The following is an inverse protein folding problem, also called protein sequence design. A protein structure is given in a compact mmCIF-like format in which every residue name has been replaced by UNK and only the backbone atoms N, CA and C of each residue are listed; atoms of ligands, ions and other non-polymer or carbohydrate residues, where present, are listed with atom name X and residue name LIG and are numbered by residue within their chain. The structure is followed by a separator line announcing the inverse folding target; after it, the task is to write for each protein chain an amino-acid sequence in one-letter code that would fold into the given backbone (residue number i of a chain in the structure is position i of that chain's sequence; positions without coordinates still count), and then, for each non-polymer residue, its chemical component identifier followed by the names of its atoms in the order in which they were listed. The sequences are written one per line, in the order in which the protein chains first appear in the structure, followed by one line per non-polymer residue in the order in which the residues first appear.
data_IF_890052045966
#
_entry.id   IF_890052045966
#
_cell.length_a   1.000
_cell.length_b   1.000
_cell.length_c   1.000
_cell.angle_alpha   90.00
_cell.angle_beta   90.00
_cell.angle_gamma   90.00
#
_symmetry.space_group_name_H-M   'P 1'
#
loop_
_entity.id
_entity.type
_entity.pdbx_description
1 polymer ?
#
# COMPACT_ATOMS: atom_id res chain seq x y z
N UNK A 1 -3.22 18.84 22.83
CA UNK A 1 -4.28 17.78 22.54
C UNK A 1 -4.41 16.95 21.04
N UNK A 2 -4.11 16.09 21.07
CA UNK A 2 -3.80 15.29 19.36
C UNK A 2 -4.97 15.79 19.00
N UNK A 3 -4.82 16.23 17.44
CA UNK A 3 -6.43 16.60 16.19
C UNK A 3 -6.65 15.50 15.82
N UNK A 4 -7.94 15.24 15.49
CA UNK A 4 -7.97 13.94 14.88
C UNK A 4 -8.14 14.05 13.38
N UNK A 5 -7.23 13.61 12.68
CA UNK A 5 -7.27 13.81 11.44
C UNK A 5 -7.89 12.90 10.43
N UNK A 6 -8.80 12.80 9.99
CA UNK A 6 -9.60 11.73 8.96
C UNK A 6 -9.14 12.26 7.61
N UNK A 7 -9.03 11.71 6.83
CA UNK A 7 -8.65 12.22 4.89
C UNK A 7 -8.93 10.82 4.41
N UNK A 8 -10.10 10.19 4.86
CA UNK A 8 -10.89 9.04 4.47
C UNK A 8 -10.97 9.19 3.15
N UNK A 9 -11.93 10.75 2.74
CA UNK A 9 -12.55 11.04 1.61
C UNK A 9 -11.72 11.39 0.56
N UNK A 10 -10.67 11.60 0.89
CA UNK A 10 -9.57 12.79 0.10
C UNK A 10 -9.00 11.14 -0.48
N UNK A 11 -8.80 10.34 0.29
CA UNK A 11 -7.66 9.13 -0.92
C UNK A 11 -8.68 8.61 -2.17
N UNK A 12 -10.02 8.45 -1.40
CA UNK A 12 -10.89 8.21 -3.06
C UNK A 12 -10.71 8.88 -3.74
N UNK A 13 -10.54 9.65 -3.65
CA UNK A 13 -9.97 11.34 -5.16
C UNK A 13 -8.71 10.74 -5.94
N UNK A 14 -7.86 9.71 -5.18
CA UNK A 14 -6.60 9.83 -5.45
C UNK A 14 -6.34 9.00 -7.07
N UNK A 15 -5.90 9.83 -8.16
CA UNK A 15 -6.31 8.85 -9.70
C UNK A 15 -4.89 8.70 -10.35
N UNK A 16 -3.67 9.37 -9.43
CA UNK A 16 -2.87 8.61 -10.48
C UNK A 16 -2.61 6.96 -9.17
N UNK A 17 -1.40 6.05 -10.00
CA UNK A 17 -1.08 5.05 -8.92
C UNK A 17 -0.86 4.98 -7.94
N UNK A 18 -0.69 4.24 -6.76
CA UNK A 18 -0.84 4.53 -5.63
C UNK A 18 0.19 3.40 -4.84
N UNK A 19 1.19 3.08 -4.11
CA UNK A 19 1.74 2.03 -3.21
C UNK A 19 1.66 2.45 -1.95
N UNK A 20 1.02 1.20 -1.17
CA UNK A 20 1.05 1.38 -0.15
C UNK A 20 2.46 0.83 0.49
N UNK A 21 3.45 1.16 1.49
CA UNK A 21 4.24 0.42 1.83
C UNK A 21 4.61 0.24 3.10
N UNK A 22 4.45 -1.01 3.92
CA UNK A 22 4.25 -1.13 5.29
C UNK A 22 5.22 -2.13 5.81
N UNK A 23 5.37 -2.15 7.05
CA UNK A 23 6.04 -3.65 7.85
C UNK A 23 4.98 -4.31 8.44
N UNK A 24 5.43 -5.64 8.57
CA UNK A 24 4.42 -6.78 9.46
C UNK A 24 4.43 -6.28 10.54
N UNK A 25 5.33 -5.76 11.36
CA UNK A 25 5.73 -5.14 12.70
C UNK A 25 5.64 -3.20 12.80
N UNK A 26 5.28 -2.99 12.21
CA UNK A 26 5.30 -1.17 11.69
C UNK A 26 4.57 -1.30 13.26
N UNK A 27 4.54 0.48 13.77
CA UNK A 27 3.94 1.43 14.50
C UNK A 27 2.45 1.07 14.06
N UNK A 28 2.14 1.11 12.02
CA UNK A 28 1.00 0.75 12.04
C UNK A 28 0.46 -0.13 11.49
N UNK A 29 -0.75 -0.86 12.15
CA UNK A 29 -0.91 -2.36 12.18
C UNK A 29 -1.55 -2.60 10.56
N UNK A 30 -1.22 -4.07 10.13
CA UNK A 30 -0.95 -4.17 9.25
C UNK A 30 -2.72 -4.49 8.61
N UNK A 31 -3.42 -4.23 9.42
CA UNK A 31 -5.26 -4.52 9.20
C UNK A 31 -5.71 -2.55 8.58
N UNK A 32 -5.09 -1.67 9.08
CA UNK A 32 -5.07 -0.61 8.74
C UNK A 32 -4.94 -0.07 7.22
N UNK A 33 -3.62 -0.64 6.98
CA UNK A 33 -3.05 -0.38 5.44
C UNK A 33 -3.70 -1.35 4.68
N UNK A 34 -4.57 -2.41 5.06
CA UNK A 34 -5.51 -3.26 4.30
C UNK A 34 -7.11 -2.34 4.38
N UNK A 35 -7.81 -1.66 5.01
CA UNK A 35 -8.23 -0.75 4.98
C UNK A 35 -8.32 0.18 4.13
N UNK A 36 -7.23 0.92 4.11
CA UNK A 36 -6.50 2.22 2.94
C UNK A 36 -6.76 1.72 1.86
N UNK A 37 -5.61 0.20 1.87
CA UNK A 37 -5.80 -0.58 0.12
C UNK A 37 -7.31 -0.52 -0.12
N UNK A 38 -8.32 -0.76 0.65
CA UNK A 38 -9.51 -0.77 0.25
C UNK A 38 -10.28 0.22 -0.51
N UNK A 39 -9.70 1.53 -0.01
CA UNK A 39 -10.18 2.87 0.00
C UNK A 39 -9.68 2.80 -1.37
N UNK A 40 -8.62 3.00 -2.10
CA UNK A 40 -8.31 2.34 -2.87
C UNK A 40 -8.62 1.66 -4.04
N UNK A 41 -9.64 1.43 -3.67
CA UNK A 41 -10.21 -0.37 -4.93
C UNK A 41 -9.49 -1.49 -5.16
N UNK A 42 -8.14 -1.45 -3.77
CA UNK A 42 -7.31 -2.54 -3.87
C UNK A 42 -8.66 -3.63 -2.86
N UNK A 43 -7.83 -4.80 -3.17
CA UNK A 43 -8.63 -6.10 -2.33
C UNK A 43 -9.83 -6.65 -2.20
N UNK A 44 -10.84 -5.98 -2.88
CA UNK A 44 -12.09 -6.09 -3.11
C UNK A 44 -12.92 -7.37 -3.96
N UNK A 45 -11.99 -7.57 -4.66
CA UNK A 45 -12.46 -8.57 -5.64
C UNK A 45 -10.99 -9.60 -6.05
N UNK A 46 -11.04 -11.09 -6.62
CA UNK A 46 -10.07 -11.73 -7.38
C UNK A 46 -9.51 -10.66 -8.92
N UNK A 47 -7.84 -10.55 -8.88
CA UNK A 47 -7.97 -9.91 -9.93
C UNK A 47 -7.96 -10.91 -11.18
N UNK A 48 -8.88 -12.18 -11.42
CA UNK A 48 -9.13 -12.62 -12.59
C UNK A 48 -7.54 -13.33 -13.07
N UNK A 49 -7.21 -14.29 -13.90
CA UNK A 49 -6.40 -15.28 -14.51
C UNK A 49 -5.45 -14.48 -15.27
N UNK A 50 -6.25 -13.65 -16.09
CA UNK A 50 -5.65 -12.37 -17.03
C UNK A 50 -5.11 -10.81 -16.43
N UNK A 51 -5.09 -11.22 -14.88
CA UNK A 51 -5.33 -9.85 -14.42
C UNK A 51 -6.03 -8.69 -14.40
N UNK A 52 -6.99 -9.04 -15.77
CA UNK A 52 -8.49 -7.58 -15.28
C UNK A 52 -9.34 -7.28 -14.29
N UNK A 53 -8.72 -7.47 -13.06
CA UNK A 53 -9.33 -7.17 -12.30
C UNK A 53 -8.10 -6.79 -10.81
N UNK A 54 -7.30 -6.63 -10.79
CA UNK A 54 -6.15 -5.96 -10.33
C UNK A 54 -6.56 -4.28 -10.50
N UNK A 55 -6.48 -3.91 -9.23
CA UNK A 55 -6.15 -1.88 -9.43
C UNK A 55 -4.95 -1.93 -9.79
N UNK A 56 -4.58 -0.62 -10.39
CA UNK A 56 -3.46 0.47 -10.65
C UNK A 56 -2.15 0.40 -9.14
N UNK A 57 -3.38 0.26 -8.07
CA UNK A 57 -2.53 0.56 -6.84
C UNK A 57 -2.17 -0.63 -6.59
N UNK A 58 -1.20 -0.56 -5.36
CA UNK A 58 -0.24 -1.69 -4.97
C UNK A 58 -0.07 -1.62 -3.46
N UNK A 59 -0.47 -2.32 -2.59
CA UNK A 59 0.10 -2.63 -1.43
C UNK A 59 1.32 -4.30 -0.85
N UNK A 60 2.06 -3.41 -0.13
CA UNK A 60 3.41 -4.24 0.34
C UNK A 60 3.35 -4.29 1.78
N UNK A 61 3.17 -5.71 2.01
CA UNK A 61 3.82 -5.85 3.79
C UNK A 61 4.85 -6.41 4.08
N UNK A 62 5.81 -5.81 4.30
CA UNK A 62 7.52 -6.59 4.57
C UNK A 62 7.74 -7.26 5.44
N UNK A 63 7.58 -8.49 5.32
CA UNK A 63 8.28 -9.63 7.02
C UNK A 63 9.35 -9.31 7.49
N UNK A 64 9.39 -8.98 8.90
CA UNK A 64 10.40 -8.77 9.57
C UNK A 64 10.51 -7.94 10.01
N UNK A 65 9.80 -6.77 9.67
CA UNK A 65 10.19 -4.99 9.48
C UNK A 65 8.93 -4.13 10.43
N UNK A 66 9.61 -2.87 11.04
CA UNK A 66 9.24 -2.26 11.79
C UNK A 66 9.31 -0.73 10.90
N UNK A 67 8.44 0.07 11.46
CA UNK A 67 8.81 1.42 11.10
C UNK A 67 9.87 2.07 10.54
N UNK A 68 10.89 1.83 11.82
CA UNK A 68 12.52 2.26 11.70
C UNK A 68 13.15 1.51 10.55
N UNK A 69 13.23 0.46 10.58
CA UNK A 69 14.56 -0.67 10.04
C UNK A 69 13.61 -0.79 8.26
N UNK A 70 12.11 -0.56 7.91
CA UNK A 70 11.84 -0.98 6.67
C UNK A 70 12.34 -0.98 5.39
N UNK A 71 12.92 0.48 5.54
CA UNK A 71 13.77 1.33 4.53
C UNK A 71 15.19 0.68 4.18
N UNK A 72 15.63 0.14 5.04
CA UNK A 72 17.63 -0.54 5.50
C UNK A 72 17.02 -2.38 4.30
N UNK A 73 15.77 -2.83 4.63
CA UNK A 73 15.21 -4.07 3.78
C UNK A 73 15.97 -3.89 2.13
N UNK A 74 16.25 -5.00 2.07
CA UNK A 74 16.57 -5.46 0.80
C UNK A 74 15.53 -5.92 -0.17
N UNK A 75 14.04 -5.89 0.91
CA UNK A 75 13.20 -6.15 -0.43
C UNK A 75 12.76 -5.11 -0.99
N UNK A 76 12.74 -3.96 0.20
CA UNK A 76 12.29 -2.80 -0.31
C UNK A 76 12.45 -1.89 -1.94
N UNK A 77 13.96 -1.91 -2.08
CA UNK A 77 14.07 -1.42 -3.37
C UNK A 77 13.31 -3.00 -4.88
N UNK A 78 13.12 -3.95 -4.24
CA UNK A 78 12.59 -5.04 -5.01
C UNK A 78 11.13 -4.99 -5.29
N UNK A 79 10.33 -4.27 -4.39
CA UNK A 79 9.01 -4.07 -4.35
C UNK A 79 8.38 -2.76 -5.12
N UNK A 80 9.34 -1.80 -4.71
CA UNK A 80 9.11 -0.03 -4.75
C UNK A 80 9.93 0.11 -6.22
N UNK A 81 10.88 -0.63 -7.08
CA UNK A 81 10.89 0.01 -8.34
C UNK A 81 10.41 -0.45 -9.48
N UNK A 82 9.60 -1.66 -9.39
CA UNK A 82 8.85 -2.21 -10.39
C UNK A 82 7.59 -1.33 -10.75
N UNK A 83 6.99 -0.74 -9.67
CA UNK A 83 5.96 -0.01 -9.89
C UNK A 83 6.38 1.36 -10.17
N UNK A 84 7.27 1.99 -9.43
CA UNK A 84 7.74 3.11 -10.37
C UNK A 84 8.16 2.94 -11.55
N UNK A 85 8.13 1.94 -12.33
CA UNK A 85 8.95 1.87 -13.82
C UNK A 85 7.60 1.59 -14.33
N UNK A 86 6.46 0.70 -14.15
CA UNK A 86 4.77 1.15 -14.46
C UNK A 86 4.42 2.18 -14.36
N UNK A 87 3.98 2.94 -13.54
CA UNK A 87 3.74 3.99 -13.16
C UNK A 87 4.66 5.29 -14.07
N UNK A 88 5.63 4.89 -14.88
CA UNK A 88 6.04 6.09 -15.67
C UNK A 88 5.46 6.07 -16.89
#
# INVERSE_FOLDING_TARGET
MRQENDSTADIVGLTMPVMLFYGDADSIAPSHAAEFFDLLGGGRRDGSWDGSGMTKHRLAILPGTTHYNIHESPLAPMMVKPFLNEAA
#
